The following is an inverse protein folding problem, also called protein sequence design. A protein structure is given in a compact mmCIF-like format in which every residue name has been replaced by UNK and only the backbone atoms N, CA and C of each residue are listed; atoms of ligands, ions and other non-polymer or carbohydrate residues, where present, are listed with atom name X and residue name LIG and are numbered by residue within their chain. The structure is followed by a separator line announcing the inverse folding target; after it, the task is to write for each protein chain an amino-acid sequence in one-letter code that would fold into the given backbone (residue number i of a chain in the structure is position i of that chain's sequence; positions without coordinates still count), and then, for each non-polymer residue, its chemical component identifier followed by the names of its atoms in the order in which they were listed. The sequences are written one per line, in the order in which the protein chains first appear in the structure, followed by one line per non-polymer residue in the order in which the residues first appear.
data_IF_190316718727
#
_entry.id   IF_190316718727
#
_cell.length_a   1.000
_cell.length_b   1.000
_cell.length_c   1.000
_cell.angle_alpha   90.00
_cell.angle_beta   90.00
_cell.angle_gamma   90.00
#
_symmetry.space_group_name_H-M   'P 1'
#
loop_
_entity.id
_entity.type
_entity.pdbx_description
1 polymer ?
#
# COMPACT_ATOMS: atom_id res chain seq x y z
N UNK A 1 72.80 19.67 -36.54
CA UNK A 1 71.51 19.77 -37.02
C UNK A 1 70.56 20.08 -36.04
N UNK A 2 70.59 21.24 -35.55
CA UNK A 2 69.20 20.98 -34.04
C UNK A 2 68.24 21.71 -34.93
N UNK A 3 67.28 21.13 -34.28
CA UNK A 3 65.55 21.78 -34.50
C UNK A 3 64.81 22.05 -33.41
N UNK A 4 64.54 23.29 -33.52
CA UNK A 4 63.98 24.73 -32.11
C UNK A 4 62.96 24.03 -32.95
N UNK A 5 61.62 23.51 -31.42
CA UNK A 5 59.98 23.26 -31.59
C UNK A 5 59.69 24.69 -30.48
N UNK A 6 58.83 25.65 -31.50
CA UNK A 6 58.31 26.87 -30.95
C UNK A 6 57.34 26.15 -30.99
N UNK A 7 56.66 26.52 -28.96
CA UNK A 7 55.73 25.86 -28.54
C UNK A 7 54.79 27.17 -28.69
N UNK A 8 53.46 27.45 -29.18
CA UNK A 8 52.47 28.01 -28.81
C UNK A 8 51.84 27.46 -27.84
N UNK A 9 50.99 28.71 -26.62
CA UNK A 9 50.44 28.20 -25.37
C UNK A 9 48.81 28.30 -26.21
N UNK A 10 47.86 27.61 -26.18
CA UNK A 10 46.89 27.68 -26.43
C UNK A 10 46.20 27.84 -25.44
N UNK A 11 45.66 29.17 -25.12
CA UNK A 11 44.75 29.23 -24.09
C UNK A 11 43.07 29.55 -24.69
N UNK A 12 42.98 28.47 -24.06
CA UNK A 12 40.96 27.58 -23.80
C UNK A 12 40.33 28.79 -22.90
N UNK A 13 39.65 29.53 -23.26
CA UNK A 13 38.61 30.08 -22.51
C UNK A 13 37.59 29.15 -21.91
N UNK A 14 37.87 29.70 -20.63
CA UNK A 14 36.52 28.48 -19.16
C UNK A 14 35.38 29.56 -19.62
N UNK A 15 34.49 28.66 -20.21
CA UNK A 15 33.14 28.71 -20.01
C UNK A 15 32.61 28.54 -18.73
N UNK A 16 31.76 29.61 -18.75
CA UNK A 16 31.24 29.94 -17.29
C UNK A 16 30.53 28.48 -16.40
N UNK A 17 30.93 27.83 -15.57
CA UNK A 17 29.58 27.25 -14.53
C UNK A 17 29.00 27.80 -14.15
N UNK A 18 27.62 27.27 -14.84
CA UNK A 18 26.72 27.75 -14.54
C UNK A 18 25.85 27.13 -13.02
N UNK A 19 25.91 28.07 -12.04
CA UNK A 19 25.95 27.99 -10.90
C UNK A 19 24.41 27.58 -10.39
N UNK A 20 24.11 25.90 -10.56
CA UNK A 20 22.97 25.30 -9.91
C UNK A 20 22.34 26.08 -8.52
N UNK A 21 21.13 26.38 -8.79
CA UNK A 21 20.77 27.09 -7.23
C UNK A 21 20.59 25.39 -6.56
N UNK A 22 21.36 24.98 -5.84
CA UNK A 22 20.78 24.42 -4.72
C UNK A 22 19.35 25.16 -3.84
N UNK A 23 18.09 24.44 -4.31
CA UNK A 23 16.78 24.99 -3.32
C UNK A 23 17.43 24.17 -2.34
N UNK A 24 17.21 25.48 -1.48
CA UNK A 24 17.66 24.90 -0.11
C UNK A 24 16.44 24.40 0.55
N UNK A 25 17.26 22.93 0.72
CA UNK A 25 16.26 21.81 1.52
C UNK A 25 15.62 22.58 2.87
N UNK A 26 14.97 22.22 3.47
CA UNK A 26 14.28 22.65 4.70
C UNK A 26 14.79 21.63 5.84
N UNK A 27 15.29 22.32 6.74
CA UNK A 27 15.96 21.08 7.42
C UNK A 27 15.31 20.44 8.23
N UNK A 28 15.45 19.39 8.20
CA UNK A 28 14.45 17.78 8.67
C UNK A 28 13.85 18.33 10.02
N UNK A 29 12.66 17.91 10.75
CA UNK A 29 12.18 18.21 11.65
C UNK A 29 13.20 18.19 12.71
N UNK A 30 13.25 18.55 13.76
CA UNK A 30 14.10 17.96 15.07
C UNK A 30 13.48 17.06 15.97
N UNK A 31 12.37 16.55 15.72
CA UNK A 31 11.51 15.90 16.97
C UNK A 31 11.65 14.20 15.85
N UNK A 32 10.88 13.59 16.47
CA UNK A 32 10.54 12.47 15.93
C UNK A 32 9.30 12.35 14.96
N UNK A 33 9.32 11.92 13.47
CA UNK A 33 8.22 12.60 12.61
C UNK A 33 6.76 11.51 12.79
N UNK A 34 6.04 11.85 12.83
CA UNK A 34 4.80 10.87 12.37
C UNK A 34 5.31 10.09 11.09
N UNK A 35 4.80 8.92 11.29
CA UNK A 35 4.76 7.93 9.88
C UNK A 35 3.00 7.34 9.79
N UNK A 36 3.07 7.53 7.99
CA UNK A 36 1.77 6.98 7.98
C UNK A 36 2.22 6.13 6.24
N UNK A 37 2.25 4.18 7.04
CA UNK A 37 2.09 3.42 5.86
C UNK A 37 1.42 3.66 4.20
N UNK A 38 1.24 4.03 3.53
CA UNK A 38 -0.34 4.12 3.18
C UNK A 38 -0.51 2.73 2.13
N UNK A 39 -0.80 1.34 2.70
CA UNK A 39 -0.75 0.75 1.51
C UNK A 39 -2.18 0.31 0.82
N UNK A 40 -2.33 0.18 -0.53
CA UNK A 40 -3.25 0.04 -1.03
C UNK A 40 -3.23 -2.04 -1.41
N UNK A 41 -4.28 -2.36 -1.71
CA UNK A 41 -4.30 -3.77 -2.14
C UNK A 41 -4.80 -4.10 -3.82
N UNK A 42 -3.89 -5.02 -3.91
CA UNK A 42 -3.97 -5.26 -5.47
C UNK A 42 -3.57 -4.18 -6.79
N UNK A 43 -2.86 -3.31 -6.24
CA UNK A 43 -2.80 -1.81 -7.37
C UNK A 43 -1.42 -2.01 -8.37
N UNK A 44 -2.01 -2.43 -9.35
CA UNK A 44 -1.00 -2.32 -10.67
C UNK A 44 -0.41 -0.99 -11.07
N UNK A 45 0.79 -0.84 -11.96
CA UNK A 45 1.53 0.29 -12.52
C UNK A 45 0.51 1.83 -13.12
N UNK A 46 -0.61 0.57 -13.72
CA UNK A 46 -1.83 1.27 -14.77
C UNK A 46 -2.65 1.86 -13.88
N UNK A 47 -3.36 1.31 -12.24
CA UNK A 47 -3.89 1.77 -11.66
C UNK A 47 -4.24 3.24 -11.67
N UNK A 48 -3.57 4.12 -11.93
CA UNK A 48 -3.48 5.41 -11.64
C UNK A 48 -3.37 6.34 -12.82
N UNK A 49 -3.23 7.50 -12.93
CA UNK A 49 -2.70 8.79 -13.87
C UNK A 49 -1.76 9.32 -13.72
N UNK A 50 -0.85 8.53 -12.47
CA UNK A 50 0.32 8.90 -12.70
C UNK A 50 1.36 8.42 -13.42
N UNK A 51 1.98 8.19 -14.26
CA UNK A 51 2.97 7.19 -14.86
C UNK A 51 4.24 6.65 -14.12
N UNK A 52 4.12 5.72 -13.48
CA UNK A 52 5.44 4.88 -12.93
C UNK A 52 6.61 4.48 -14.36
N UNK A 53 5.79 3.68 -15.42
CA UNK A 53 6.84 3.52 -16.60
C UNK A 53 7.53 4.75 -16.83
N UNK A 54 8.26 4.89 -17.96
CA UNK A 54 9.04 5.88 -18.49
C UNK A 54 8.07 6.82 -19.64
N UNK A 55 7.02 6.19 -20.04
CA UNK A 55 6.16 6.97 -20.82
C UNK A 55 4.92 6.61 -20.59
N UNK A 56 4.32 7.60 -20.44
CA UNK A 56 2.26 7.90 -20.43
C UNK A 56 1.83 6.88 -21.60
N UNK A 57 1.26 6.26 -20.76
CA UNK A 57 0.19 5.45 -21.61
C UNK A 57 -1.47 5.63 -21.64
N UNK A 58 -1.93 5.41 -22.69
CA UNK A 58 -3.58 5.73 -22.64
C UNK A 58 -4.72 4.83 -21.31
N UNK A 59 -3.51 4.03 -20.50
CA UNK A 59 -4.12 3.64 -19.58
C UNK A 59 -3.85 4.49 -18.53
N UNK A 60 -2.79 5.17 -18.43
CA UNK A 60 -3.22 6.48 -17.16
C UNK A 60 -4.34 7.54 -17.45
N UNK A 61 -4.48 7.94 -18.50
CA UNK A 61 -6.03 8.55 -19.30
C UNK A 61 -7.26 7.93 -18.27
N UNK A 62 -7.54 6.61 -18.25
CA UNK A 62 -8.48 5.88 -17.89
C UNK A 62 -9.09 6.04 -16.31
N UNK A 63 -8.10 6.99 -15.54
CA UNK A 63 -8.01 6.73 -14.39
C UNK A 63 -7.71 8.26 -13.74
N UNK A 64 -8.73 8.55 -13.06
CA UNK A 64 -8.25 9.97 -11.95
C UNK A 64 -7.61 9.85 -10.71
N UNK A 65 -6.21 9.59 -10.49
CA UNK A 65 -5.48 9.81 -8.58
C UNK A 65 -4.73 11.10 -8.65
N UNK A 66 -5.79 12.57 -8.00
CA UNK A 66 -4.74 13.39 -8.05
C UNK A 66 -3.97 13.70 -7.03
N UNK A 67 -4.42 12.62 -5.95
CA UNK A 67 -4.00 13.10 -4.39
C UNK A 67 -2.31 12.30 -4.79
N UNK A 68 -2.23 11.10 -5.58
CA UNK A 68 -1.09 10.41 -5.67
C UNK A 68 -0.15 11.38 -6.70
N UNK A 69 -0.53 12.65 -7.44
CA UNK A 69 -0.02 12.90 -8.14
C UNK A 69 0.58 14.25 -7.51
N UNK A 70 -0.66 14.43 -6.71
CA UNK A 70 0.01 15.94 -5.22
C UNK A 70 1.17 15.07 -4.77
N UNK A 71 1.13 14.20 -3.87
CA UNK A 71 2.22 13.42 -3.29
C UNK A 71 3.40 12.83 -3.99
N UNK A 72 3.26 12.82 -5.54
CA UNK A 72 4.22 12.54 -6.32
C UNK A 72 5.47 13.74 -6.11
N UNK A 73 4.49 14.92 -6.44
CA UNK A 73 4.66 16.35 -6.50
C UNK A 73 5.48 16.78 -5.33
N UNK A 74 4.95 16.17 -3.98
CA UNK A 74 5.97 16.48 -2.97
C UNK A 74 6.88 15.66 -2.26
N UNK A 75 7.27 14.62 -3.19
CA UNK A 75 7.88 13.63 -2.76
C UNK A 75 8.86 12.55 -3.80
N UNK A 76 9.35 11.92 -3.54
CA UNK A 76 10.06 10.87 -4.57
C UNK A 76 9.00 9.24 -5.18
N UNK A 77 9.03 9.40 -6.40
CA UNK A 77 8.41 8.35 -7.10
C UNK A 77 9.93 6.99 -7.13
N UNK A 78 9.62 5.98 -6.49
CA UNK A 78 10.23 4.82 -7.03
C UNK A 78 9.87 3.95 -8.31
N UNK A 79 10.51 3.79 -8.66
CA UNK A 79 10.24 2.58 -10.09
C UNK A 79 11.17 1.80 -10.13
N UNK A 80 11.54 1.35 -9.13
CA UNK A 80 12.05 -0.02 -8.90
C UNK A 80 11.48 -0.56 -7.29
N UNK A 81 10.41 -0.63 -6.93
CA UNK A 81 10.11 -0.94 -5.30
C UNK A 81 9.39 -2.32 -5.86
N UNK A 82 9.83 -3.50 -4.63
CA UNK A 82 9.42 -4.76 -4.84
C UNK A 82 8.57 -5.04 -3.58
N UNK A 83 7.12 -5.95 -3.76
CA UNK A 83 6.93 -6.85 -3.23
C UNK A 83 6.96 -8.15 -3.19
N UNK A 84 6.47 -9.23 -2.21
CA UNK A 84 6.09 -10.43 -2.66
C UNK A 84 4.84 -10.56 -4.16
N UNK A 85 4.71 -11.38 -4.35
CA UNK A 85 3.50 -11.32 -5.18
C UNK A 85 2.23 -11.42 -4.68
N UNK A 86 1.79 -11.60 -3.83
CA UNK A 86 0.68 -11.72 -2.84
C UNK A 86 0.64 -11.52 -1.37
N UNK A 87 -0.84 -11.12 -0.99
CA UNK A 87 -0.73 -10.06 0.18
C UNK A 87 -0.04 -10.41 1.89
N UNK A 88 -0.17 -11.85 1.80
CA UNK A 88 0.23 -12.26 3.25
C UNK A 88 1.48 -12.27 3.24
N UNK A 89 2.22 -13.16 1.86
CA UNK A 89 3.75 -12.63 2.46
C UNK A 89 4.35 -11.77 2.07
N UNK A 90 4.21 -10.66 1.54
CA UNK A 90 4.28 -8.85 1.33
C UNK A 90 3.88 -8.77 3.13
N UNK A 91 2.67 -8.68 3.25
CA UNK A 91 2.12 -8.40 4.90
C UNK A 91 3.05 -8.97 6.04
N UNK A 92 3.45 -10.17 5.92
CA UNK A 92 4.29 -10.79 6.71
C UNK A 92 5.81 -10.44 6.73
N UNK A 93 6.29 -9.94 5.52
CA UNK A 93 7.59 -9.71 5.24
C UNK A 93 7.96 -8.38 5.64
N UNK A 94 6.73 -7.31 5.84
CA UNK A 94 6.57 -5.62 6.07
C UNK A 94 6.52 -5.76 7.77
N UNK A 95 5.86 -7.01 8.46
CA UNK A 95 5.63 -6.79 9.96
C UNK A 95 7.22 -7.09 10.57
N UNK A 96 7.81 -7.72 9.56
CA UNK A 96 8.94 -8.88 10.76
C UNK A 96 10.06 -8.82 10.19
N UNK A 97 10.04 -7.19 8.71
CA UNK A 97 11.70 -7.93 8.35
C UNK A 97 12.36 -8.66 7.63
N UNK A 98 11.28 -9.61 7.34
CA UNK A 98 12.22 -11.14 6.76
C UNK A 98 11.38 -11.37 5.29
N UNK A 99 12.54 -11.95 4.31
CA UNK A 99 11.65 -12.11 2.85
C UNK A 99 10.99 -13.39 3.28
N UNK A 100 10.02 -13.22 2.32
CA UNK A 100 9.31 -14.75 2.15
C UNK A 100 10.05 -16.15 2.22
N UNK A 101 11.24 -16.21 1.36
CA UNK A 101 12.04 -17.37 1.54
C UNK A 101 12.47 -18.04 3.04
N UNK A 102 13.13 -16.69 3.76
CA UNK A 102 12.99 -17.18 5.85
C UNK A 102 11.34 -16.83 6.35
N UNK A 103 10.40 -16.67 6.26
CA UNK A 103 9.65 -17.01 7.21
C UNK A 103 8.49 -17.74 6.16
N UNK A 104 8.54 -18.15 5.16
CA UNK A 104 8.04 -19.13 4.83
C UNK A 104 5.87 -19.46 4.57
N UNK A 105 6.21 -18.13 4.58
CA UNK A 105 4.38 -17.79 4.05
C UNK A 105 4.55 -17.45 3.01
N UNK A 106 4.23 -18.56 2.06
CA UNK A 106 4.64 -18.37 0.25
C UNK A 106 2.99 -18.21 -0.30
N UNK A 107 1.87 -18.36 0.68
CA UNK A 107 0.70 -18.31 -0.32
C UNK A 107 -0.20 -17.12 0.88
N UNK A 108 -1.57 -17.06 0.52
CA UNK A 108 -2.03 -16.35 1.35
C UNK A 108 -2.62 -17.18 2.64
N UNK A 109 -2.87 -16.52 3.56
CA UNK A 109 -3.57 -17.22 4.79
C UNK A 109 -5.16 -17.07 5.23
N UNK A 110 -6.39 -17.98 6.02
CA UNK A 110 -7.14 -17.78 6.27
C UNK A 110 -7.58 -18.92 7.31
N UNK A 111 -7.60 -19.98 7.35
CA UNK A 111 -7.51 -21.13 8.29
C UNK A 111 -6.99 -21.56 8.69
N UNK A 112 -6.45 -21.92 10.16
CA UNK A 112 -5.65 -22.40 10.77
C UNK A 112 -5.12 -23.89 10.23
N UNK A 113 -4.57 -24.07 10.13
CA UNK A 113 -3.68 -25.61 9.90
C UNK A 113 -3.99 -25.64 8.36
N UNK A 114 -4.72 -24.80 7.70
CA UNK A 114 -4.75 -25.70 6.06
C UNK A 114 -4.30 -24.38 5.07
N UNK A 115 -3.76 -24.88 4.28
CA UNK A 115 -2.73 -24.61 2.59
C UNK A 115 -3.86 -23.67 2.17
N UNK A 116 -3.72 -22.59 1.34
CA UNK A 116 -4.47 -22.22 0.27
C UNK A 116 -4.24 -22.89 -1.53
N UNK A 117 -2.78 -23.09 -0.89
CA UNK A 117 -2.54 -24.04 -2.72
C UNK A 117 -3.56 -24.69 -3.65
N UNK A 118 -3.29 -24.74 -4.35
CA UNK A 118 -4.64 -25.53 -5.54
C UNK A 118 -3.89 -26.94 -5.80
N UNK A 119 -5.01 -27.53 -5.34
CA UNK A 119 -4.22 -29.32 -5.89
C UNK A 119 -3.67 -29.43 -7.32
N UNK A 120 -2.60 -30.14 -6.99
CA UNK A 120 -2.28 -30.91 -8.46
C UNK A 120 -1.53 -32.02 -8.43
N UNK A 121 -1.88 -32.77 -9.07
CA UNK A 121 -2.02 -34.30 -9.33
C UNK A 121 -0.04 -34.48 -9.67
N UNK A 122 0.46 -33.63 -10.21
CA UNK A 122 1.96 -33.56 -10.71
C UNK A 122 2.24 -32.78 -9.59
N UNK A 123 2.41 -32.46 -8.66
CA UNK A 123 3.00 -31.33 -7.58
C UNK A 123 3.05 -31.74 -7.05
N UNK A 124 4.03 -31.71 -5.40
CA UNK A 124 3.68 -32.13 -4.46
C UNK A 124 4.29 -30.74 -3.71
N UNK A 125 3.48 -29.83 -3.40
CA UNK A 125 4.07 -28.60 -2.82
C UNK A 125 4.62 -28.21 -0.87
N UNK A 126 5.60 -27.75 -1.22
CA UNK A 126 6.32 -28.18 0.31
C UNK A 126 5.80 -27.21 1.47
N UNK A 127 5.62 -27.68 2.38
CA UNK A 127 4.66 -27.27 3.95
C UNK A 127 5.71 -25.78 3.96
N UNK A 128 4.50 -25.28 4.30
CA UNK A 128 4.52 -23.77 4.25
C UNK A 128 3.79 -22.91 5.71
N UNK A 129 4.56 -22.09 6.42
CA UNK A 129 3.92 -21.38 7.50
C UNK A 129 2.12 -20.69 7.13
N UNK A 130 1.15 -21.65 6.98
CA UNK A 130 0.06 -20.85 6.48
C UNK A 130 -0.62 -21.00 7.25
N UNK A 131 -0.65 -20.45 9.36
CA UNK A 131 -0.72 -19.78 9.85
C UNK A 131 -0.40 -18.31 10.26
N UNK A 132 0.85 -17.91 9.36
CA UNK A 132 1.65 -17.02 9.02
C UNK A 132 2.52 -16.42 9.91
N UNK A 133 2.08 -15.38 10.77
CA UNK A 133 3.35 -15.23 11.85
C UNK A 133 3.22 -14.96 13.75
N UNK A 134 3.73 -15.36 14.23
CA UNK A 134 3.75 -15.32 15.72
C UNK A 134 4.83 -14.21 16.08
N UNK A 135 4.44 -13.10 17.46
CA UNK A 135 5.60 -13.05 18.29
C UNK A 135 5.85 -13.95 19.14
N UNK A 136 5.95 -15.10 19.36
CA UNK A 136 6.19 -15.97 20.90
C UNK A 136 5.92 -17.37 19.95
N UNK A 137 6.69 -18.46 20.17
CA UNK A 137 6.51 -20.04 19.73
C UNK A 137 5.25 -20.47 20.18
N UNK A 138 4.55 -21.66 19.94
CA UNK A 138 3.01 -22.20 20.85
C UNK A 138 2.32 -22.80 19.59
N UNK A 139 2.37 -21.78 18.45
CA UNK A 139 1.64 -22.23 16.99
C UNK A 139 2.30 -22.73 15.87
N UNK A 140 1.73 -24.19 15.55
CA UNK A 140 2.14 -24.46 14.44
C UNK A 140 2.04 -23.89 13.45
N UNK A 141 3.20 -24.30 12.23
CA UNK A 141 2.76 -23.67 11.09
C UNK A 141 3.25 -21.91 11.17
N UNK A 142 3.74 -21.70 12.36
CA UNK A 142 3.82 -19.44 12.05
C UNK A 142 5.49 -19.78 11.80
N UNK A 143 5.27 -18.36 11.48
CA UNK A 143 6.99 -17.97 11.62
C UNK A 143 6.62 -16.65 12.75
N UNK A 144 7.74 -16.94 13.62
CA UNK A 144 8.21 -16.61 14.90
C UNK A 144 9.30 -15.12 14.24
N UNK A 145 8.82 -14.19 14.29
CA UNK A 145 9.52 -12.43 14.23
C UNK A 145 8.86 -11.76 15.32
N UNK A 146 10.32 -10.71 15.59
CA UNK A 146 9.64 -9.36 16.10
C UNK A 146 8.59 -8.55 15.29
N UNK A 147 8.17 -7.96 15.70
CA UNK A 147 7.15 -6.73 15.03
C UNK A 147 8.07 -5.58 15.04
N UNK A 148 8.30 -4.66 13.72
CA UNK A 148 8.57 -3.60 13.83
C UNK A 148 8.12 -2.38 14.62
N UNK A 149 6.68 -2.74 14.37
CA UNK A 149 5.59 -1.89 15.28
C UNK A 149 5.60 -1.61 16.64
N UNK A 150 6.28 -3.00 17.15
CA UNK A 150 6.64 -3.02 18.69
C UNK A 150 7.65 -2.20 19.34
N UNK A 151 8.56 -1.95 18.31
CA UNK A 151 9.98 -1.37 18.28
C UNK A 151 9.31 0.31 18.56
N UNK A 152 8.51 0.67 17.42
CA UNK A 152 7.95 1.89 17.41
C UNK A 152 6.98 1.94 18.51
N UNK A 153 6.07 1.21 18.96
CA UNK A 153 5.37 1.13 20.55
C UNK A 153 6.70 1.69 21.59
N UNK A 154 7.64 0.97 21.97
CA UNK A 154 8.59 1.05 22.42
C UNK A 154 9.38 2.27 22.88
N UNK A 155 9.42 2.97 21.15
CA UNK A 155 10.18 4.12 20.96
C UNK A 155 9.12 5.62 21.38
N UNK A 156 7.92 4.94 22.05
CA UNK A 156 7.00 5.83 21.95
C UNK A 156 5.86 6.57 20.75
N UNK A 157 5.99 5.44 20.29
CA UNK A 157 5.13 6.06 19.30
C UNK A 157 3.95 5.50 19.19
N UNK A 158 2.23 6.61 19.10
CA UNK A 158 0.66 5.68 19.17
C UNK A 158 0.72 4.97 18.27
N UNK A 159 0.84 3.57 18.12
CA UNK A 159 0.45 2.65 16.89
C UNK A 159 -0.77 2.32 16.39
N UNK A 160 -1.32 2.22 15.33
CA UNK A 160 -2.54 2.54 14.77
C UNK A 160 -2.95 1.61 13.94
N UNK A 161 -3.59 0.71 13.38
CA UNK A 161 -3.37 -0.19 12.49
C UNK A 161 -5.21 -0.18 11.92
N UNK A 162 -5.55 0.37 10.77
CA UNK A 162 -6.46 0.82 9.95
C UNK A 162 -6.70 0.22 8.55
N UNK A 163 -7.84 -1.39 8.67
CA UNK A 163 -7.90 -1.98 7.37
C UNK A 163 -7.82 -3.34 7.41
N UNK A 164 -7.06 -3.83 6.49
CA UNK A 164 -6.19 -5.29 6.31
C UNK A 164 -5.15 -5.66 6.99
N UNK A 165 -5.41 -6.29 7.89
CA UNK A 165 -3.97 -7.39 8.47
C UNK A 165 -3.72 -8.14 7.56
N UNK A 166 -4.44 -9.36 7.43
CA UNK A 166 -3.78 -10.39 6.93
C UNK A 166 -2.47 -11.03 6.94
N UNK A 167 -1.95 -11.45 8.28
CA UNK A 167 -0.80 -11.61 8.03
C UNK A 167 -0.73 -12.76 8.88
N UNK A 168 -1.82 -13.50 9.52
CA UNK A 168 -2.11 -14.62 9.89
C UNK A 168 -3.59 -15.24 9.77
N UNK A 169 -3.88 -16.57 9.98
CA UNK A 169 -5.19 -17.02 9.82
C UNK A 169 -5.69 -16.92 11.24
N UNK A 170 -7.46 -17.52 11.30
CA UNK A 170 -7.98 -17.62 12.04
C UNK A 170 -7.62 -18.05 13.19
N UNK A 171 -7.91 -17.94 14.55
CA UNK A 171 -7.98 -18.57 15.47
C UNK A 171 -6.07 -18.63 15.84
N UNK A 172 -5.30 -17.90 15.20
CA UNK A 172 -3.91 -17.45 15.25
C UNK A 172 -3.49 -16.23 16.20
N UNK A 173 -1.93 -16.41 16.32
CA UNK A 173 -1.95 -14.90 16.61
C UNK A 173 -1.86 -13.64 15.71
N UNK A 174 -1.58 -14.29 14.52
CA UNK A 174 -1.22 -13.40 13.56
C UNK A 174 -2.80 -12.46 13.02
N UNK A 175 -4.04 -13.31 13.55
CA UNK A 175 -5.21 -12.29 12.77
C UNK A 175 -5.37 -11.25 13.58
N UNK A 176 -4.84 -11.11 14.87
CA UNK A 176 -5.18 -9.97 16.06
C UNK A 176 -3.87 -8.68 15.79
N UNK A 177 -4.23 -7.67 15.33
CA UNK A 177 -2.97 -6.48 14.75
C UNK A 177 -2.53 -5.98 16.53
N UNK A 178 -3.06 -5.92 17.64
CA UNK A 178 -2.78 -6.03 18.60
C UNK A 178 -1.49 -7.03 19.27
N UNK A 179 -1.31 -7.82 18.95
CA UNK A 179 -0.23 -8.57 18.89
C UNK A 179 0.85 -8.60 18.29
N UNK A 180 0.91 -7.35 17.44
CA UNK A 180 2.09 -6.99 16.36
C UNK A 180 2.34 -5.54 16.80
N UNK A 181 1.88 -4.62 18.09
CA UNK A 181 2.38 -4.08 19.36
C UNK A 181 1.50 -2.71 18.42
N UNK A 182 0.40 -2.99 18.11
CA UNK A 182 -0.71 -2.15 17.70
C UNK A 182 -1.44 -1.87 18.66
N UNK A 183 -1.54 -0.45 19.21
CA UNK A 183 -2.49 -0.06 20.34
C UNK A 183 -4.48 0.14 19.50
N UNK A 184 -4.01 0.46 18.57
CA UNK A 184 -5.33 0.95 18.22
C UNK A 184 -5.56 -0.37 16.78
N UNK A 185 -6.96 -1.11 16.72
CA UNK A 185 -6.90 -1.58 15.79
C UNK A 185 -8.46 -1.57 14.79
N UNK A 186 -8.17 -0.89 13.65
CA UNK A 186 -9.62 -0.59 13.08
C UNK A 186 -9.84 -1.38 12.07
N UNK A 187 -11.09 -2.69 12.08
CA UNK A 187 -11.34 -3.16 10.87
C UNK A 187 -10.16 -4.56 10.74
N UNK A 188 -9.52 -4.51 11.23
CA UNK A 188 -7.78 -5.33 10.97
C UNK A 188 -8.47 -6.92 11.43
N UNK A 189 -8.46 -7.89 10.41
CA UNK A 189 -8.66 -9.43 11.28
C UNK A 189 -8.13 -10.40 10.04
N UNK A 190 -7.69 -11.73 10.08
CA UNK A 190 -7.35 -12.60 9.40
C UNK A 190 -7.77 -12.68 7.79
N UNK A 191 -8.43 -12.04 7.45
CA UNK A 191 -9.75 -12.24 6.03
C UNK A 191 -8.61 -11.06 5.23
N UNK A 192 -8.18 -11.33 3.88
CA UNK A 192 -7.66 -10.45 2.90
C UNK A 192 -8.27 -9.90 2.15
N UNK A 193 -9.85 -10.09 2.29
CA UNK A 193 -10.51 -9.01 1.15
C UNK A 193 -11.87 -8.44 2.35
N UNK A 194 -12.40 -7.60 1.63
CA UNK A 194 -13.58 -7.59 1.89
C UNK A 194 -15.08 -8.46 1.84
N UNK A 195 -15.59 -8.68 2.50
CA UNK A 195 -17.36 -9.74 1.67
C UNK A 195 -17.71 -8.57 1.03
N UNK A 196 -17.58 -6.93 1.18
CA UNK A 196 -18.71 -5.98 0.42
C UNK A 196 -17.76 -4.46 0.79
N UNK A 197 -18.05 -3.90 -0.11
CA UNK A 197 -17.58 -2.50 0.43
C UNK A 197 -18.49 -1.67 0.74
N UNK A 198 -19.82 -1.82 0.89
CA UNK A 198 -21.21 -1.47 0.48
C UNK A 198 -21.60 -1.38 2.57
N UNK A 199 -22.27 -0.36 2.62
CA UNK A 199 -22.90 -0.53 4.31
C UNK A 199 -23.89 -1.06 4.27
N UNK A 200 -25.06 -0.28 3.40
CA UNK A 200 -25.76 -1.14 3.11
C UNK A 200 -26.11 -2.56 3.27
N UNK A 201 -24.86 -3.29 2.80
CA UNK A 201 -24.77 -5.11 3.23
C UNK A 201 -24.05 -5.09 4.56
N UNK A 202 -23.97 -4.26 5.82
CA UNK A 202 -23.36 -4.09 6.79
C UNK A 202 -21.86 -4.38 7.13
N UNK A 203 -21.11 -4.21 5.78
CA UNK A 203 -19.86 -4.59 5.06
C UNK A 203 -19.49 -6.56 5.28
N UNK A 204 -20.77 -7.20 5.23
CA UNK A 204 -20.93 -8.36 5.52
C UNK A 204 -21.33 -9.30 6.75
N UNK A 205 -21.97 -8.01 7.67
CA UNK A 205 -22.93 -8.59 8.34
C UNK A 205 -24.66 -8.97 8.08
N UNK A 206 -25.51 -9.97 8.86
CA UNK A 206 -26.77 -9.72 8.75
C UNK A 206 -27.20 -8.97 9.87
N UNK A 207 -28.90 -8.42 9.72
CA UNK A 207 -29.25 -7.35 10.54
C UNK A 207 -29.21 -7.85 12.27
N UNK A 208 -29.22 -8.54 12.38
CA UNK A 208 -28.70 -9.34 14.04
C UNK A 208 -27.34 -9.04 14.49
N UNK A 209 -26.42 -8.45 13.14
CA UNK A 209 -24.94 -8.42 13.89
C UNK A 209 -24.03 -10.18 13.33
N UNK A 210 -24.89 -10.73 13.18
CA UNK A 210 -23.79 -11.85 12.85
C UNK A 210 -22.71 -11.79 11.56
N UNK A 211 -22.08 -12.31 11.35
CA UNK A 211 -21.29 -12.36 10.22
C UNK A 211 -21.46 -13.85 9.05
N UNK A 212 -21.57 -12.95 8.03
CA UNK A 212 -21.62 -13.85 6.93
C UNK A 212 -20.75 -14.11 5.95
N UNK A 213 -20.05 -14.75 6.89
CA UNK A 213 -18.86 -15.40 6.64
C UNK A 213 -17.82 -15.17 7.08
N UNK A 214 -16.32 -15.91 6.82
CA UNK A 214 -15.19 -15.29 7.14
C UNK A 214 -13.95 -13.56 6.56
N UNK A 215 -15.13 -13.28 5.61
CA UNK A 215 -14.73 -12.00 5.11
C UNK A 215 -15.30 -10.63 5.75
N UNK A 216 -16.65 -10.70 6.84
CA UNK A 216 -17.44 -9.90 7.28
C UNK A 216 -16.13 -9.19 8.07
N UNK A 217 -16.43 -7.18 7.85
CA UNK A 217 -15.60 -6.24 8.11
C UNK A 217 -15.70 -6.53 9.03
N UNK A 218 -15.10 -6.87 10.67
CA UNK A 218 -15.69 -5.88 12.45
C UNK A 218 -15.19 -4.74 12.40
N UNK A 219 -15.98 -4.01 13.29
CA UNK A 219 -15.61 -2.99 14.23
C UNK A 219 -15.80 -1.30 13.35
N UNK A 220 -17.22 -1.45 12.38
CA UNK A 220 -17.77 -0.53 11.76
C UNK A 220 -19.27 -0.54 11.64
N UNK A 221 -19.39 -1.27 12.60
CA UNK A 221 -21.23 -1.02 12.98
C UNK A 221 -21.49 0.43 12.79
N UNK A 222 -21.72 1.36 13.66
CA UNK A 222 -21.63 3.13 13.71
C UNK A 222 -22.03 3.24 11.79
N UNK A 223 -21.52 2.73 10.88
CA UNK A 223 -21.66 2.90 9.38
C UNK A 223 -22.54 2.59 8.73
N UNK A 224 -23.44 1.00 9.36
CA UNK A 224 -24.18 0.30 8.90
C UNK A 224 -25.26 0.95 8.47
N UNK A 225 -25.99 0.47 7.11
CA UNK A 225 -26.99 1.20 6.44
C UNK A 225 -26.74 3.22 5.98
N UNK A 226 -25.49 3.06 6.41
CA UNK A 226 -25.03 4.74 6.20
C UNK A 226 -24.94 5.10 4.87
N UNK A 227 -25.15 4.08 3.82
CA UNK A 227 -24.84 4.84 2.59
C UNK A 227 -22.81 4.90 2.60
N UNK A 228 -22.50 4.90 3.58
CA UNK A 228 -21.09 4.97 3.82
C UNK A 228 -20.53 4.08 3.37
N UNK A 229 -19.04 4.22 2.07
CA UNK A 229 -18.53 3.35 1.73
C UNK A 229 -17.25 3.36 2.26
N UNK A 230 -16.90 1.82 2.34
CA UNK A 230 -15.99 0.84 3.18
C UNK A 230 -14.68 1.71 3.18
N UNK A 231 -13.78 2.16 2.17
CA UNK A 231 -12.48 3.11 1.70
C UNK A 231 -12.85 4.57 2.64
N UNK A 232 -13.98 4.86 2.64
CA UNK A 232 -14.28 6.15 3.30
C UNK A 232 -14.71 6.39 4.98
N UNK A 233 -15.73 4.70 5.26
CA UNK A 233 -15.39 4.43 6.79
C UNK A 233 -13.80 4.08 7.38
N UNK A 234 -12.93 3.76 6.97
CA UNK A 234 -11.62 3.56 7.24
C UNK A 234 -10.87 4.74 7.33
N UNK A 235 -11.15 5.68 6.38
CA UNK A 235 -10.41 7.27 6.32
C UNK A 235 -10.88 7.76 7.45
N UNK A 236 -12.25 7.79 7.68
CA UNK A 236 -12.63 8.89 8.79
C UNK A 236 -12.14 8.23 10.59
N UNK A 237 -12.14 7.36 10.29
CA UNK A 237 -11.83 6.45 12.00
C UNK A 237 -10.03 6.43 11.91
N UNK A 238 -9.61 6.45 11.02
CA UNK A 238 -7.99 6.58 10.93
C UNK A 238 -7.75 7.82 11.31
N UNK A 239 -8.20 9.23 10.15
CA UNK A 239 -8.27 10.35 11.05
C UNK A 239 -8.62 10.95 12.39
N UNK A 240 -9.54 10.30 12.98
CA UNK A 240 -9.77 10.31 14.21
C UNK A 240 -9.03 10.00 15.37
N UNK A 241 -8.41 8.28 15.00
CA UNK A 241 -7.61 8.05 15.47
C UNK A 241 -5.92 8.72 15.92
N UNK A 242 -5.55 9.36 14.44
CA UNK A 242 -4.20 10.44 14.18
C UNK A 242 -5.07 11.82 15.21
N UNK A 243 -6.25 11.79 15.32
CA UNK A 243 -6.12 13.19 15.83
C UNK A 243 -6.37 12.95 17.50
N UNK A 244 -6.21 11.97 17.66
CA UNK A 244 -6.54 11.73 19.38
C UNK A 244 -4.61 11.60 19.78
N UNK A 245 -4.03 10.93 19.18
CA UNK A 245 -2.41 10.74 19.14
C UNK A 245 -2.13 12.30 19.09
N UNK A 246 -2.50 13.24 18.19
CA UNK A 246 -1.60 14.57 18.20
C UNK A 246 -2.04 15.01 19.48
N UNK A 247 -3.86 14.97 19.71
CA UNK A 247 -4.57 15.66 20.77
C UNK A 247 -3.11 15.44 22.18
N UNK A 248 -3.03 14.54 22.63
CA UNK A 248 -2.26 14.19 23.13
C UNK A 248 -0.58 14.11 23.09
N UNK A 249 0.00 15.16 21.91
CA UNK A 249 1.42 14.83 21.69
C UNK A 249 2.12 14.40 21.87
N UNK A 250 2.02 13.08 21.17
CA UNK A 250 2.46 11.65 21.16
C UNK A 250 2.54 11.59 19.38
N UNK A 251 3.79 11.10 18.90
CA UNK A 251 3.80 10.92 17.54
C UNK A 251 3.45 9.52 17.12
N UNK A 252 2.60 9.59 15.91
CA UNK A 252 1.48 8.26 15.76
C UNK A 252 2.18 7.35 14.58
N UNK A 253 2.15 6.04 14.32
CA UNK A 253 2.32 5.26 13.01
C UNK A 253 1.08 4.79 12.83
N UNK A 254 0.40 5.23 11.94
CA UNK A 254 -0.65 4.81 10.74
C UNK A 254 -0.56 3.56 10.08
N UNK A 255 -0.58 2.79 10.05
CA UNK A 255 -0.54 1.25 9.21
C UNK A 255 -2.22 1.58 8.18
N UNK A 256 -2.30 2.53 6.97
CA UNK A 256 -3.33 2.77 6.35
C UNK A 256 -3.51 1.58 5.44
N UNK A 257 -4.24 0.51 6.16
CA UNK A 257 -4.05 -0.73 5.35
C UNK A 257 -5.32 -1.06 3.88
N UNK A 258 -5.62 -0.46 3.26
CA UNK A 258 -6.75 -0.31 2.68
C UNK A 258 -7.15 -1.92 2.04
N UNK A 259 -8.29 -2.00 2.07
CA UNK A 259 -9.12 -3.31 1.42
C UNK A 259 -9.15 -3.23 -0.12
N UNK A 260 -9.37 -1.71 -0.81
CA UNK A 260 -9.21 -0.99 -2.22
C UNK A 260 -7.74 -1.72 -2.35
N UNK A 261 -7.77 -2.29 -3.79
CA UNK A 261 -8.98 -1.99 -4.37
C UNK A 261 -9.43 -4.02 -5.10
N UNK A 262 -8.86 -4.08 -3.92
CA UNK A 262 -9.35 -6.32 -3.83
C UNK A 262 -10.89 -5.89 -4.60
N UNK A 263 -10.86 -6.97 -4.42
CA UNK A 263 -12.52 -8.11 -4.99
C UNK A 263 -12.93 -7.87 -3.60
N UNK A 264 -14.32 -8.35 -3.61
CA UNK A 264 -15.23 -8.03 -4.86
C UNK A 264 -15.07 -6.19 -5.28
N UNK A 265 -15.99 -6.56 -6.26
CA UNK A 265 -15.79 -5.05 -7.15
C UNK A 265 -17.19 -4.21 -7.04
N UNK A 266 -17.51 -3.87 -6.23
CA UNK A 266 -18.22 -2.95 -5.59
C UNK A 266 -18.12 -1.43 -5.92
N UNK A 267 -18.88 -1.11 -6.09
CA UNK A 267 -19.35 0.54 -7.17
C UNK A 267 -19.24 1.19 -5.83
N UNK A 268 -18.57 2.24 -5.75
CA UNK A 268 -17.95 3.42 -5.60
C UNK A 268 -18.73 4.35 -6.15
N UNK A 269 -20.38 4.57 -5.50
CA UNK A 269 -21.22 5.64 -6.37
C UNK A 269 -21.03 7.30 -6.42
N UNK A 270 -20.18 7.29 -5.33
CA UNK A 270 -19.65 8.64 -5.32
C UNK A 270 -18.75 9.19 -6.82
N UNK A 271 -18.03 7.84 -7.54
CA UNK A 271 -17.13 8.30 -8.82
C UNK A 271 -17.90 7.57 -10.13
N UNK A 272 -18.50 6.09 -9.76
CA UNK A 272 -18.94 5.25 -10.51
C UNK A 272 -19.51 5.57 -11.78
N UNK A 273 -20.59 6.76 -11.60
CA UNK A 273 -21.45 7.66 -12.64
C UNK A 273 -20.33 8.16 -13.90
N UNK A 274 -19.19 8.73 -13.09
CA UNK A 274 -18.19 9.56 -13.89
C UNK A 274 -17.70 8.56 -14.94
N UNK A 275 -17.49 7.77 -14.20
CA UNK A 275 -16.63 6.58 -15.62
C UNK A 275 -17.07 5.88 -16.52
N UNK A 276 -18.80 5.84 -16.37
CA UNK A 276 -19.72 5.09 -17.06
C UNK A 276 -19.84 6.56 -18.49
N UNK A 277 -19.64 7.74 -17.79
CA UNK A 277 -19.99 9.02 -18.41
C UNK A 277 -18.72 9.19 -19.42
N UNK A 278 -17.38 8.71 -18.73
CA UNK A 278 -16.02 8.26 -19.59
C UNK A 278 -15.99 6.95 -21.22
N UNK A 279 -17.12 6.28 -20.69
CA UNK A 279 -17.55 5.39 -21.72
C UNK A 279 -16.58 4.16 -21.32
N UNK A 280 -16.37 3.81 -20.01
CA UNK A 280 -16.03 2.41 -19.74
C UNK A 280 -17.13 1.54 -19.29
N UNK A 281 -16.88 0.18 -19.26
CA UNK A 281 -18.39 -0.77 -19.19
C UNK A 281 -18.45 -0.91 -17.96
N UNK A 282 -19.85 -1.09 -17.51
CA UNK A 282 -20.39 -0.87 -16.10
C UNK A 282 -18.99 -1.75 -14.84
N UNK A 283 -18.00 -2.80 -15.68
CA UNK A 283 -17.33 -3.34 -14.53
C UNK A 283 -15.69 -2.66 -14.26
N UNK A 284 -15.49 -1.83 -15.52
CA UNK A 284 -14.26 -0.94 -15.56
C UNK A 284 -14.56 0.19 -14.78
N UNK A 285 -16.11 0.73 -15.12
CA UNK A 285 -16.10 1.64 -13.71
C UNK A 285 -16.02 1.63 -12.74
N UNK A 286 -16.86 0.06 -12.08
CA UNK A 286 -16.69 0.02 -11.13
C UNK A 286 -15.40 -0.09 -10.19
N UNK A 287 -14.59 -0.31 -11.17
CA UNK A 287 -12.95 -0.66 -10.92
C UNK A 287 -12.87 0.58 -10.59
N UNK A 288 -12.38 1.53 -11.57
CA UNK A 288 -11.99 2.81 -11.26
C UNK A 288 -12.77 3.42 -10.24
N UNK A 289 -13.97 3.35 -9.84
CA UNK A 289 -14.53 4.18 -8.46
C UNK A 289 -14.14 3.59 -7.10
N UNK A 290 -13.31 2.05 -7.28
CA UNK A 290 -12.44 1.81 -6.13
C UNK A 290 -11.53 2.68 -6.25
N UNK A 291 -10.76 2.30 -7.27
CA UNK A 291 -9.11 3.84 -7.39
C UNK A 291 -9.49 5.01 -7.07
N UNK A 292 -10.42 5.38 -7.67
CA UNK A 292 -10.83 7.07 -6.88
C UNK A 292 -11.13 7.56 -5.97
N UNK A 293 -12.06 6.44 -4.88
CA UNK A 293 -12.24 6.47 -3.44
C UNK A 293 -10.86 5.98 -2.50
N UNK A 294 -9.87 5.14 -3.16
CA UNK A 294 -8.78 5.11 -2.78
C UNK A 294 -7.76 6.32 -2.25
N UNK A 295 -7.68 7.09 -4.05
CA UNK A 295 -6.91 8.00 -3.63
C UNK A 295 -7.68 9.38 -3.50
N UNK A 296 -8.97 9.73 -3.52
CA UNK A 296 -10.08 10.31 -2.01
C UNK A 296 -9.18 10.52 -0.90
N UNK A 297 -9.38 8.88 -0.78
CA UNK A 297 -8.88 8.64 0.98
C UNK A 297 -7.38 9.04 1.51
N UNK A 298 -6.61 9.30 0.37
CA UNK A 298 -5.07 9.93 0.35
C UNK A 298 -5.23 11.34 0.68
N UNK A 299 -5.47 11.81 -0.13
CA UNK A 299 -6.30 13.24 -0.36
C UNK A 299 -6.73 13.63 1.01
N UNK A 300 -7.55 12.96 1.27
CA UNK A 300 -8.35 13.13 2.95
C UNK A 300 -7.48 13.56 4.30
N UNK A 301 -6.66 12.03 4.14
CA UNK A 301 -4.98 12.19 5.27
C UNK A 301 -4.49 13.42 4.85
N UNK A 302 -3.86 13.77 3.48
CA UNK A 302 -3.20 14.97 3.33
C UNK A 302 -3.55 16.21 3.58
N UNK A 303 -4.93 16.40 3.64
CA UNK A 303 -5.68 17.48 3.49
C UNK A 303 -6.20 17.83 5.24
N UNK A 304 -6.09 16.50 5.85
CA UNK A 304 -6.27 17.03 7.75
C UNK A 304 -4.83 16.96 8.27
N UNK A 305 -3.61 16.48 7.52
CA UNK A 305 -2.27 16.78 8.00
C UNK A 305 -1.83 18.05 8.05
N UNK A 306 -2.30 18.98 6.68
CA UNK A 306 -2.10 19.85 6.50
C UNK A 306 -3.11 21.03 7.96
N UNK A 307 -4.24 20.78 7.84
CA UNK A 307 -5.30 21.51 8.43
C UNK A 307 -5.01 21.27 9.89
N UNK A 308 -4.14 20.34 10.44
CA UNK A 308 -3.22 19.94 11.95
C UNK A 308 -2.25 20.73 12.16
N UNK A 309 -1.43 21.25 11.01
CA UNK A 309 -0.32 21.75 10.80
C UNK A 309 0.84 20.46 11.02
N UNK A 310 0.65 19.53 10.91
CA UNK A 310 1.30 17.86 11.19
C UNK A 310 1.94 17.35 9.79
N UNK A 311 2.24 18.45 8.69
CA UNK A 311 2.27 18.04 7.60
C UNK A 311 3.69 18.16 7.03
N UNK A 312 4.00 18.58 7.42
CA UNK A 312 5.88 19.34 7.78
C UNK A 312 6.43 18.16 8.80
N UNK A 313 5.85 17.66 9.56
CA UNK A 313 6.25 16.45 10.56
C UNK A 313 5.85 14.92 10.34
N UNK A 314 5.38 14.95 9.09
CA UNK A 314 5.18 13.60 8.58
C UNK A 314 5.59 12.79 7.65
N UNK A 315 5.63 11.93 7.69
CA UNK A 315 6.74 10.60 6.59
C UNK A 315 4.91 9.72 6.42
N UNK A 316 4.74 10.05 4.86
CA UNK A 316 3.91 9.34 3.60
C UNK A 316 4.45 8.48 3.11
N UNK A 317 4.65 7.06 3.32
CA UNK A 317 4.80 6.17 1.96
C UNK A 317 3.47 5.15 1.77
N UNK A 318 3.76 5.70 0.52
CA UNK A 318 2.70 4.97 -0.38
C UNK A 318 2.87 3.71 -1.33
N UNK A 319 2.77 2.59 -1.05
CA UNK A 319 2.67 1.17 -1.77
C UNK A 319 1.88 0.89 -2.53
N UNK A 320 1.47 -0.56 -3.04
CA UNK A 320 0.82 -1.41 -3.00
C UNK A 320 1.21 -2.81 -2.55
N UNK A 321 0.79 -3.14 -2.24
CA UNK A 321 1.18 -4.82 -1.98
C UNK A 321 1.83 -5.86 -2.46
N UNK A 322 0.97 -6.19 -3.34
CA UNK A 322 0.89 -6.58 -4.71
C UNK A 322 1.07 -6.54 -5.83
N UNK A 323 1.12 -6.93 -7.46
CA UNK A 323 1.27 -6.78 -8.56
C UNK A 323 -0.76 -5.91 -8.29
N UNK A 324 -1.16 -5.85 -9.65
CA UNK A 324 -2.45 -5.55 -9.84
C UNK A 324 -2.99 -6.95 -10.09
N UNK A 325 -4.40 -6.81 -9.92
CA UNK A 325 -4.85 -8.17 -10.34
C UNK A 325 -5.52 -8.54 -11.28
N UNK A 326 -5.15 -9.70 -12.11
CA UNK A 326 -4.91 -10.14 -13.36
C UNK A 326 -5.89 -11.46 -13.41
N UNK A 327 -6.90 -11.28 -12.50
CA UNK A 327 -7.81 -12.83 -12.95
C UNK A 327 -8.57 -12.61 -13.89
N UNK A 328 -8.88 -13.69 -14.45
CA UNK A 328 -9.76 -13.75 -15.59
C UNK A 328 -11.32 -13.92 -15.29
N UNK A 329 -11.73 -13.60 -13.63
CA UNK A 329 -12.66 -14.24 -13.07
C UNK A 329 -14.38 -13.54 -13.30
N UNK A 330 -13.99 -12.69 -14.22
CA UNK A 330 -15.09 -12.35 -14.38
C UNK A 330 -15.70 -10.82 -13.90
N UNK A 331 -15.03 -10.58 -12.93
CA UNK A 331 -14.59 -9.65 -12.30
C UNK A 331 -14.49 -7.85 -13.01
N UNK A 332 -13.68 -8.21 -14.20
CA UNK A 332 -13.60 -7.13 -15.15
C UNK A 332 -13.42 -7.77 -16.37
N UNK A 333 -13.61 -6.65 -17.47
CA UNK A 333 -13.33 -7.11 -18.91
C UNK A 333 -12.48 -6.92 -19.88
N UNK A 334 -10.98 -6.17 -19.26
CA UNK A 334 -10.10 -6.14 -19.73
C UNK A 334 -9.02 -7.40 -19.53
N UNK A 335 -8.32 -7.33 -20.97
CA UNK A 335 -7.08 -8.40 -21.03
C UNK A 335 -6.31 -8.59 -19.44
N UNK A 336 -6.20 -9.56 -19.35
CA UNK A 336 -5.01 -10.10 -18.42
C UNK A 336 -3.94 -9.16 -18.46
N UNK A 337 -3.55 -8.75 -17.36
CA UNK A 337 -2.51 -7.88 -16.73
C UNK A 337 -2.35 -6.04 -17.44
N UNK A 338 -2.98 -5.81 -17.84
CA UNK A 338 -3.04 -4.65 -18.36
C UNK A 338 -3.31 -3.43 -17.38
N UNK A 339 -3.64 -3.97 -16.52
CA UNK A 339 -3.20 -2.67 -15.11
C UNK A 339 -1.75 -2.74 -14.98
N UNK A 340 -1.04 -3.78 -15.13
CA UNK A 340 0.63 -3.83 -14.65
C UNK A 340 1.41 -3.65 -16.36
N UNK A 341 1.26 -3.08 -17.07
CA UNK A 341 1.88 -3.13 -18.44
C UNK A 341 2.78 -1.71 -18.49
N UNK A 342 4.12 -2.20 -18.70
CA UNK A 342 4.55 -3.00 -19.63
C UNK A 342 5.06 -4.31 -19.14
N UNK A 343 5.13 -4.57 -17.40
CA UNK A 343 5.66 -5.35 -16.52
C UNK A 343 4.75 -6.73 -17.14
N UNK A 344 5.41 -7.76 -17.48
CA UNK A 344 4.60 -9.00 -17.12
C UNK A 344 3.67 -9.70 -16.48
N UNK A 345 2.65 -9.96 -16.81
CA UNK A 345 1.68 -10.69 -15.72
C UNK A 345 1.05 -9.91 -14.24
N UNK A 346 1.09 -10.39 -13.50
CA UNK A 346 0.28 -9.25 -12.21
C UNK A 346 0.34 -10.23 -10.71
N UNK A 347 -0.43 -10.22 -9.95
CA UNK A 347 -1.05 -10.65 -8.73
C UNK A 347 -1.08 -12.28 -9.09
N UNK A 348 0.21 -12.80 -7.78
CA UNK A 348 0.50 -14.75 -7.78
C UNK A 348 1.40 -15.02 -8.50
N UNK A 349 2.36 -14.02 -9.22
CA UNK A 349 3.04 -14.52 -10.41
C UNK A 349 4.31 -13.64 -9.76
N UNK A 350 5.56 -14.96 -10.02
CA UNK A 350 6.94 -13.94 -9.72
C UNK A 350 7.45 -12.98 -10.65
N UNK A 351 7.10 -13.06 -11.96
CA UNK A 351 7.15 -12.14 -13.16
C UNK A 351 6.85 -9.82 -12.44
N UNK A 352 7.92 -9.66 -13.07
CA UNK A 352 7.73 -8.00 -12.76
C UNK A 352 6.62 -7.54 -12.10
N UNK A 353 5.34 -7.55 -13.04
CA UNK A 353 4.02 -7.48 -12.67
C UNK A 353 3.26 -7.91 -12.02
N UNK A 354 3.72 -8.64 -10.98
CA UNK A 354 3.24 -9.35 -9.84
C UNK A 354 4.18 -8.99 -8.32
N UNK A 355 5.39 -8.53 -8.94
CA UNK A 355 5.86 -7.98 -7.74
C UNK A 355 6.83 -6.57 -7.53
N UNK A 356 6.20 -5.80 -8.75
CA UNK A 356 6.81 -4.76 -8.79
C UNK A 356 5.89 -3.63 -8.69
N UNK A 357 5.91 -2.73 -7.26
CA UNK A 357 4.58 -2.11 -7.20
C UNK A 357 5.23 -0.43 -7.34
N UNK A 358 3.39 0.17 -7.59
CA UNK A 358 3.93 1.65 -7.48
C UNK A 358 4.34 1.79 -6.01
N UNK A 359 5.39 2.98 -6.09
CA UNK A 359 6.01 3.61 -4.50
C UNK A 359 5.85 4.99 -4.60
N UNK A 360 5.72 6.03 -3.86
CA UNK A 360 5.91 6.99 -3.55
C UNK A 360 6.09 7.21 -2.21
N UNK A 361 7.46 7.86 -2.04
CA UNK A 361 8.00 8.36 -0.54
C UNK A 361 7.85 9.98 -0.61
N UNK A 362 6.96 10.67 0.76
CA UNK A 362 7.49 12.23 0.64
C UNK A 362 7.69 12.10 2.68
N UNK A 363 8.42 12.93 2.76
CA UNK A 363 9.26 13.33 3.78
C UNK A 363 9.89 14.90 4.01
N UNK A 364 9.30 15.22 4.07
CA UNK A 364 9.50 16.94 3.79
C UNK A 364 10.72 17.25 4.83
N UNK A 365 11.97 18.00 4.56
CA UNK A 365 13.53 18.33 4.81
C UNK A 365 14.06 16.97 3.98
N UNK A 366 13.74 16.06 4.08
CA UNK A 366 14.37 14.67 3.66
C UNK A 366 14.60 14.31 2.01
N UNK A 367 12.87 14.12 1.62
CA UNK A 367 12.79 13.63 0.65
C UNK A 367 13.13 14.56 -0.96
N UNK A 368 13.76 14.46 -2.39
CA UNK A 368 13.47 15.51 -2.84
C UNK A 368 12.08 15.85 -3.45
N UNK A 369 11.38 16.56 -3.30
CA UNK A 369 10.12 17.03 -4.26
C UNK A 369 10.24 16.77 -5.63
N UNK A 370 9.20 15.87 -6.05
CA UNK A 370 9.01 15.76 -7.33
C UNK A 370 10.13 15.30 -8.71
N UNK A 371 11.08 14.14 -7.70
CA UNK A 371 12.03 13.21 -8.24
C UNK A 371 11.78 12.00 -8.46
N UNK A 372 12.45 11.04 -9.40
CA UNK A 372 12.33 9.83 -9.25
C UNK A 372 13.81 9.22 -8.98
N UNK A 373 13.87 7.63 -8.40
CA UNK A 373 14.20 6.71 -7.65
C UNK A 373 14.43 5.24 -8.43
N UNK A 374 15.39 5.25 -8.83
CA UNK A 374 15.20 3.78 -9.81
C UNK A 374 16.46 3.07 -9.25
N UNK A 375 16.83 3.03 -7.35
CA UNK A 375 17.50 2.29 -6.33
C UNK A 375 16.07 1.05 -6.22
N UNK A 376 16.83 0.12 -6.08
CA UNK A 376 16.13 -1.40 -5.45
C UNK A 376 15.53 -1.08 -3.98
N UNK A 377 14.14 -0.93 -3.61
CA UNK A 377 13.96 -1.20 -2.41
C UNK A 377 12.47 -1.99 -2.28
N UNK A 378 12.62 -3.54 -1.20
CA UNK A 378 12.05 -4.26 -0.64
C UNK A 378 11.08 -3.99 0.38
N UNK A 379 9.99 -4.72 0.40
CA UNK A 379 9.39 -4.56 1.28
C UNK A 379 9.71 -4.45 2.39
N UNK A 380 10.67 -5.77 3.07
CA UNK A 380 11.06 -5.92 4.15
C UNK A 380 12.57 -4.34 4.37
N UNK A 381 12.58 -3.62 3.82
CA UNK A 381 13.16 -2.84 3.93
C UNK A 381 13.02 -1.39 4.97
N UNK A 382 11.92 -1.71 4.97
CA UNK A 382 11.00 -0.59 6.26
C UNK A 382 11.04 -1.07 7.64
#
# INVERSE_FOLDING_TARGET
MRYDRLLLPLTLPLAGAAAQQASAQAAAPAGRPNIILFMVDDMGWQDTSLPFWSEHTFYNDRYETPNMERLARQGVMFTQAYACSLSSPTRCSLMTGSNAARHRVTNWTLRKGVTTDAADDRLAFPEWNCNGIAQSEGTDLTYVGTSFVDLLRAGGYHTIHCGKAHWGAIDTPGENPHHFGFEVNIAGHAAGGPATYLSERNYGYDADGRPQGLFAIPGLEKYWQSGTFLTEALTREAIAAMEKAVRYDCPFYLYMSHYAIHVPIDRDMRYYEKYLRKGLSAKEAAYASLIEGMDKSLGDIMDWLERSGEADNTVIIFMSDNGGFCSSTGWRDEPLYTQNYPLTCGKGSAYEGGIREPMIVSWPGVTAAGTRCDRYVMIEDF
#
